data_IF_626808763936
#
_entry.id   IF_626808763936
#
_cell.length_a   1.000
_cell.length_b   1.000
_cell.length_c   1.000
_cell.angle_alpha   90.00
_cell.angle_beta   90.00
_cell.angle_gamma   90.00
#
_symmetry.space_group_name_H-M   'P 1'
#
loop_
_entity.id
_entity.type
_entity.pdbx_description
1 polymer ?
#
# COMPACT_ATOMS: atom_id res chain seq x y z
N UNK A 1 9.19 -17.27 -11.51
CA UNK A 1 8.98 -16.24 -12.46
C UNK A 1 8.18 -15.32 -11.95
N UNK A 2 7.96 -14.08 -12.33
CA UNK A 2 7.20 -12.92 -11.16
C UNK A 2 6.33 -11.99 -12.12
N UNK A 3 5.38 -11.72 -11.20
CA UNK A 3 4.37 -10.78 -12.02
C UNK A 3 3.65 -9.68 -11.23
N UNK A 4 3.94 -8.63 -11.94
CA UNK A 4 3.49 -7.12 -11.66
C UNK A 4 1.94 -6.57 -12.24
N UNK A 5 1.30 -6.26 -11.17
CA UNK A 5 0.16 -5.57 -11.31
C UNK A 5 0.56 -3.76 -10.93
N UNK A 6 -0.19 -2.91 -11.40
CA UNK A 6 -0.86 -1.36 -11.76
C UNK A 6 0.86 -1.12 -11.18
N UNK A 7 1.95 -0.84 -12.17
CA UNK A 7 3.12 -0.22 -11.76
C UNK A 7 2.93 1.35 -12.08
N UNK A 8 1.72 1.87 -13.07
CA UNK A 8 2.05 2.85 -12.76
C UNK A 8 1.40 3.75 -11.44
N UNK A 9 0.87 2.88 -10.68
CA UNK A 9 0.90 3.80 -9.23
C UNK A 9 2.25 3.68 -8.66
N UNK A 10 3.60 2.94 -8.77
CA UNK A 10 4.69 3.72 -8.14
C UNK A 10 5.22 4.93 -9.13
N UNK A 11 5.90 5.26 -8.21
CA UNK A 11 7.24 6.72 -8.68
C UNK A 11 7.63 6.09 -9.60
N UNK A 12 8.31 7.05 -10.35
CA UNK A 12 9.17 6.98 -11.79
C UNK A 12 10.61 6.28 -11.34
N UNK A 13 11.10 7.08 -9.80
CA UNK A 13 12.26 6.52 -9.14
C UNK A 13 11.50 5.10 -8.86
N UNK A 14 10.81 4.79 -8.24
CA UNK A 14 10.74 3.04 -7.81
C UNK A 14 10.76 2.02 -8.83
N UNK A 15 9.90 2.47 -9.58
CA UNK A 15 10.06 1.89 -10.63
C UNK A 15 10.97 1.26 -11.59
N UNK A 16 12.17 1.91 -11.82
CA UNK A 16 13.80 2.35 -12.33
C UNK A 16 14.12 0.72 -11.66
N UNK A 17 14.07 1.52 -10.50
CA UNK A 17 14.55 0.77 -9.62
C UNK A 17 14.19 -0.33 -8.85
N UNK A 18 12.92 -0.86 -9.36
CA UNK A 18 12.62 -1.91 -9.37
C UNK A 18 12.57 -2.91 -10.21
N UNK A 19 12.95 -2.22 -11.68
CA UNK A 19 13.29 -2.85 -12.87
C UNK A 19 15.01 -3.32 -12.98
N UNK A 20 15.68 -2.76 -11.76
CA UNK A 20 17.12 -2.78 -11.93
C UNK A 20 16.94 -4.16 -11.27
N UNK A 21 16.43 -4.12 -10.07
CA UNK A 21 16.45 -5.55 -9.55
C UNK A 21 15.84 -6.69 -9.54
N UNK A 22 14.90 -7.01 -10.66
CA UNK A 22 14.18 -7.23 -11.54
C UNK A 22 15.27 -8.15 -12.18
N UNK A 23 16.18 -7.29 -13.10
CA UNK A 23 17.25 -7.46 -14.15
C UNK A 23 18.35 -8.29 -13.58
N UNK A 24 18.35 -7.27 -12.11
CA UNK A 24 19.39 -8.07 -11.31
C UNK A 24 18.66 -9.97 -10.93
N UNK A 25 17.94 -10.48 -10.65
CA UNK A 25 17.77 -11.17 -10.71
C UNK A 25 17.74 -12.73 -11.98
N UNK A 26 17.71 -12.37 -12.69
CA UNK A 26 17.77 -13.02 -14.67
C UNK A 26 16.77 -14.12 -14.12
N UNK A 27 15.38 -13.32 -13.60
CA UNK A 27 14.09 -13.46 -13.37
C UNK A 27 12.88 -13.46 -14.34
N UNK A 28 12.71 -13.54 -15.45
CA UNK A 28 11.49 -13.54 -16.23
C UNK A 28 10.31 -12.90 -15.35
N UNK A 29 9.71 -11.86 -16.06
CA UNK A 29 8.90 -11.20 -15.14
C UNK A 29 7.66 -10.68 -16.29
N UNK A 30 5.97 -10.29 -15.64
CA UNK A 30 4.81 -10.15 -16.58
C UNK A 30 4.36 -9.34 -15.84
N UNK A 31 4.16 -8.01 -16.97
CA UNK A 31 3.04 -7.27 -16.57
C UNK A 31 1.81 -7.53 -16.40
N UNK A 32 0.87 -7.65 -15.39
CA UNK A 32 -0.28 -7.71 -15.60
C UNK A 32 -1.33 -6.54 -15.90
N UNK A 33 -2.84 -7.19 -16.48
CA UNK A 33 -3.81 -5.85 -16.87
C UNK A 33 -4.57 -6.15 -15.55
N UNK A 34 -5.68 -5.23 -15.99
CA UNK A 34 -6.65 -4.96 -14.94
C UNK A 34 -7.87 -5.98 -14.95
N UNK A 35 -7.81 -6.80 -16.21
CA UNK A 35 -8.70 -7.84 -16.79
C UNK A 35 -7.83 -9.36 -16.31
N UNK A 36 -6.68 -9.32 -15.89
CA UNK A 36 -6.04 -10.11 -14.73
C UNK A 36 -6.63 -10.88 -14.11
N UNK A 37 -6.98 -9.59 -13.32
CA UNK A 37 -7.28 -9.57 -11.42
C UNK A 37 -8.84 -10.60 -11.73
N UNK A 38 -9.36 -10.76 -12.54
CA UNK A 38 -10.85 -11.91 -12.87
C UNK A 38 -10.45 -13.28 -13.19
N UNK A 39 -9.03 -13.76 -13.38
CA UNK A 39 -8.35 -14.92 -13.02
C UNK A 39 -8.07 -15.35 -11.84
N UNK A 40 -7.98 -16.34 -11.53
CA UNK A 40 -7.29 -17.24 -10.54
C UNK A 40 -5.98 -17.12 -11.25
N UNK A 41 -4.96 -17.56 -9.88
CA UNK A 41 -3.69 -17.24 -9.83
C UNK A 41 -3.01 -18.42 -10.26
N UNK A 42 -3.50 -19.82 -10.50
CA UNK A 42 -3.36 -20.95 -11.31
C UNK A 42 -3.52 -20.38 -12.73
N UNK A 43 -4.66 -19.60 -13.47
CA UNK A 43 -4.95 -19.54 -15.01
C UNK A 43 -4.00 -18.19 -15.27
N UNK A 44 -3.32 -17.19 -13.96
CA UNK A 44 -1.97 -16.41 -14.07
C UNK A 44 -0.73 -16.92 -14.43
N UNK A 45 -0.73 -18.12 -13.82
CA UNK A 45 0.43 -19.21 -13.91
C UNK A 45 0.71 -20.08 -15.64
N UNK A 46 -0.49 -20.74 -15.90
CA UNK A 46 -0.83 -21.06 -17.25
C UNK A 46 -0.59 -20.33 -18.34
N UNK A 47 -1.38 -19.33 -18.54
CA UNK A 47 -1.57 -18.52 -19.64
C UNK A 47 -1.24 -17.16 -19.66
N UNK A 48 -2.15 -16.28 -18.60
CA UNK A 48 -1.73 -15.06 -18.01
C UNK A 48 -2.09 -14.20 -18.74
N UNK A 49 -3.24 -14.69 -20.00
CA UNK A 49 -4.18 -13.49 -20.56
C UNK A 49 -5.59 -13.42 -20.12
N UNK A 50 -5.97 -12.81 -19.59
CA UNK A 50 -7.46 -12.63 -19.21
C UNK A 50 -8.34 -12.26 -20.57
N UNK A 51 -9.06 -12.68 -20.89
CA UNK A 51 -10.24 -12.57 -22.04
C UNK A 51 -10.41 -11.30 -21.66
N UNK A 52 -9.81 -10.36 -23.23
CA UNK A 52 -9.77 -8.96 -23.25
C UNK A 52 -11.69 -8.60 -23.50
N UNK A 53 -11.82 -7.83 -22.90
CA UNK A 53 -12.86 -6.97 -22.48
C UNK A 53 -13.73 -6.75 -21.82
N UNK A 54 -13.08 -7.31 -20.46
CA UNK A 54 -14.19 -6.79 -18.71
C UNK A 54 -13.27 -6.55 -18.42
N UNK A 55 -13.34 -5.39 -16.90
CA UNK A 55 -12.46 -5.18 -16.47
C UNK A 55 -13.01 -5.39 -15.04
N UNK A 56 -12.67 -5.29 -14.30
CA UNK A 56 -13.20 -5.57 -12.97
C UNK A 56 -14.11 -4.06 -12.62
N UNK A 57 -15.38 -4.09 -12.51
CA UNK A 57 -15.95 -2.00 -11.64
C UNK A 57 -14.74 -2.08 -10.61
N UNK A 58 -14.69 -2.89 -9.71
CA UNK A 58 -14.01 -2.42 -8.69
C UNK A 58 -12.47 -2.65 -8.49
N UNK A 59 -11.51 -2.85 -9.76
CA UNK A 59 -9.85 -2.78 -9.70
C UNK A 59 -9.14 -2.56 -8.90
N UNK A 60 -8.70 -3.03 -7.47
CA UNK A 60 -7.88 -2.10 -6.57
C UNK A 60 -6.85 -1.02 -7.84
N UNK A 61 -6.49 -0.11 -6.72
CA UNK A 61 -5.56 0.56 -7.53
C UNK A 61 -4.34 0.67 -6.66
N UNK A 62 -3.24 0.03 -6.57
CA UNK A 62 -2.25 -0.44 -5.90
C UNK A 62 -1.22 -1.07 -6.64
N UNK A 63 -0.33 -1.22 -6.82
CA UNK A 63 0.82 -1.69 -7.02
C UNK A 63 0.74 -3.11 -6.46
N UNK A 64 0.87 -4.28 -7.13
CA UNK A 64 0.88 -5.68 -6.35
C UNK A 64 2.08 -6.42 -7.12
N UNK A 65 2.57 -7.48 -6.47
CA UNK A 65 3.14 -8.38 -7.01
C UNK A 65 2.95 -9.85 -6.80
N UNK A 66 2.89 -10.48 -7.58
CA UNK A 66 3.07 -11.74 -7.34
C UNK A 66 4.25 -12.52 -7.76
N UNK A 67 4.64 -13.37 -6.71
CA UNK A 67 6.06 -14.09 -7.40
C UNK A 67 6.11 -16.17 -7.01
N UNK A 68 6.36 -16.64 -7.85
CA UNK A 68 6.51 -18.03 -7.94
C UNK A 68 7.78 -18.07 -7.86
N UNK A 69 8.95 -18.01 -6.60
CA UNK A 69 10.48 -17.94 -6.80
C UNK A 69 10.87 -18.95 -5.53
N UNK A 70 11.95 -19.65 -5.55
CA UNK A 70 12.39 -20.44 -4.40
C UNK A 70 13.03 -19.67 -3.31
N UNK A 71 13.35 -19.82 -2.05
CA UNK A 71 13.23 -19.11 -1.00
C UNK A 71 14.56 -18.30 -1.11
N UNK A 72 16.20 -18.77 -1.56
CA UNK A 72 17.08 -18.11 -1.97
C UNK A 72 16.71 -16.90 -3.25
N UNK A 73 15.54 -16.83 -4.11
CA UNK A 73 15.36 -16.24 -4.74
C UNK A 73 14.77 -15.08 -4.13
N UNK A 74 13.83 -15.35 -3.25
CA UNK A 74 13.10 -14.63 -3.04
C UNK A 74 13.64 -13.84 -2.12
N UNK A 75 14.88 -14.42 -1.12
CA UNK A 75 15.40 -13.41 -0.01
C UNK A 75 16.22 -12.46 -0.57
N UNK A 76 17.01 -12.85 -2.15
CA UNK A 76 17.63 -11.91 -3.02
C UNK A 76 16.75 -10.53 -3.64
N UNK A 77 15.48 -11.11 -3.93
CA UNK A 77 15.19 -10.17 -4.43
C UNK A 77 14.66 -9.14 -3.17
N UNK A 78 13.97 -10.01 -1.95
CA UNK A 78 13.44 -8.94 -0.90
C UNK A 78 14.65 -7.90 -0.56
N UNK A 79 16.02 -8.42 -0.56
CA UNK A 79 17.31 -7.76 -0.02
C UNK A 79 17.54 -6.39 -1.09
N UNK A 80 17.05 -6.93 -2.50
CA UNK A 80 17.48 -6.09 -3.72
C UNK A 80 16.33 -4.37 -3.25
N UNK A 81 14.72 -5.15 -2.94
CA UNK A 81 13.90 -4.01 -2.66
C UNK A 81 14.75 -3.08 -1.59
N UNK A 82 14.90 -3.90 -0.27
CA UNK A 82 15.13 -3.11 0.99
C UNK A 82 16.51 -2.54 0.65
N UNK A 83 17.36 -2.73 -0.16
CA UNK A 83 18.84 -1.56 -0.28
C UNK A 83 18.66 -0.62 -1.23
N UNK A 84 17.47 -0.85 -2.21
CA UNK A 84 16.58 0.86 -2.79
C UNK A 84 15.97 1.21 -2.02
N UNK A 85 15.34 0.63 -0.79
CA UNK A 85 14.32 1.30 -0.13
C UNK A 85 12.73 1.24 -1.35
N UNK A 86 12.77 0.42 -2.31
CA UNK A 86 11.56 0.42 -3.09
C UNK A 86 10.40 0.51 -2.35
N UNK A 87 8.99 1.43 -1.78
CA UNK A 87 8.12 0.93 -1.15
C UNK A 87 7.41 -0.12 -1.83
N UNK A 88 7.29 -1.42 -2.11
CA UNK A 88 5.97 -2.26 -2.60
C UNK A 88 5.31 -2.62 -1.53
N UNK A 89 3.90 -2.13 -1.04
CA UNK A 89 3.10 -2.37 0.02
C UNK A 89 2.93 -4.03 -0.13
N UNK A 90 2.15 -4.35 -1.44
CA UNK A 90 1.37 -5.49 -1.45
C UNK A 90 2.54 -6.34 -2.27
N UNK A 91 2.37 -7.83 -1.76
CA UNK A 91 3.50 -8.72 -2.27
C UNK A 91 2.92 -10.21 -1.77
N UNK A 92 3.02 -11.44 -2.57
CA UNK A 92 2.31 -12.37 -2.37
C UNK A 92 3.16 -13.91 -3.10
N UNK A 93 3.88 -14.55 -2.20
CA UNK A 93 4.28 -15.54 -2.93
C UNK A 93 2.83 -16.55 -3.91
N UNK A 94 2.84 -17.31 -4.46
CA UNK A 94 2.16 -18.28 -4.87
C UNK A 94 2.63 -19.51 -4.51
N UNK A 95 1.20 -19.88 -4.12
CA UNK A 95 1.31 -21.63 -2.86
C UNK A 95 0.08 -22.16 -2.82
N UNK A 96 0.12 -23.34 -3.22
CA UNK A 96 -1.24 -24.24 -3.60
C UNK A 96 -2.64 -23.76 -2.98
N UNK A 97 -2.23 -22.88 -1.62
CA UNK A 97 -3.89 -22.84 -0.88
C UNK A 97 -4.23 -21.53 -1.94
N UNK A 98 -2.99 -20.29 -2.54
CA UNK A 98 -3.35 -19.12 -3.56
C UNK A 98 -4.00 -19.54 -4.49
N UNK A 99 -3.66 -21.13 -4.93
CA UNK A 99 -3.49 -21.27 -6.81
C UNK A 99 -5.33 -20.95 -7.39
N UNK A 100 -5.83 -21.15 -6.62
CA UNK A 100 -7.39 -21.17 -7.04
C UNK A 100 -8.12 -19.81 -6.61
N UNK A 101 -7.62 -18.85 -5.58
CA UNK A 101 -7.98 -17.40 -5.23
C UNK A 101 -8.00 -16.67 -6.76
N UNK A 102 -8.93 -16.28 -7.09
CA UNK A 102 -9.11 -14.71 -7.84
C UNK A 102 -7.80 -13.69 -7.01
N UNK A 103 -6.94 -13.23 -8.40
CA UNK A 103 -6.11 -12.25 -7.83
C UNK A 103 -6.57 -11.10 -7.36
N UNK A 104 -7.29 -10.97 -8.26
CA UNK A 104 -8.14 -9.36 -7.82
C UNK A 104 -8.70 -9.69 -5.96
N UNK A 105 -9.15 -10.83 -5.58
CA UNK A 105 -9.04 -10.81 -4.62
C UNK A 105 -8.33 -11.15 -3.23
N UNK A 106 -7.31 -12.05 -3.92
CA UNK A 106 -5.76 -11.80 -3.13
C UNK A 106 -5.94 -10.89 -2.94
N UNK A 107 -5.38 -9.62 -3.50
CA UNK A 107 -4.87 -8.69 -3.24
C UNK A 107 -5.80 -7.75 -2.75
N UNK A 108 -7.19 -7.99 -2.73
CA UNK A 108 -8.01 -7.26 -1.99
C UNK A 108 -8.09 -7.91 0.01
N UNK A 109 -7.47 -9.09 -0.05
CA UNK A 109 -7.80 -9.87 1.42
C UNK A 109 -6.11 -9.07 1.49
N UNK A 110 -5.80 -9.05 1.20
CA UNK A 110 -4.00 -8.55 1.49
C UNK A 110 -4.11 -7.05 1.58
N UNK A 111 -4.81 -5.82 1.11
CA UNK A 111 -5.10 -4.84 1.31
C UNK A 111 -6.44 -4.67 2.60
N UNK A 112 -7.46 -5.44 2.81
CA UNK A 112 -7.82 -5.06 3.91
C UNK A 112 -7.14 -5.64 5.21
N UNK A 113 -6.42 -6.52 5.20
CA UNK A 113 -5.85 -7.34 6.49
C UNK A 113 -4.93 -6.03 6.60
N UNK A 114 -3.93 -5.10 5.93
CA UNK A 114 -3.19 -4.43 6.46
C UNK A 114 -3.77 -2.73 6.45
N UNK A 115 -4.65 -2.63 5.99
CA UNK A 115 -5.59 -1.41 5.92
C UNK A 115 -5.55 -0.60 6.87
N UNK A 116 -5.70 -1.28 8.48
CA UNK A 116 -5.55 -0.53 9.90
C UNK A 116 -4.32 -0.48 9.98
N UNK A 117 -3.32 -1.54 9.83
CA UNK A 117 -1.92 -1.12 10.12
C UNK A 117 -1.31 0.47 9.43
N UNK A 118 -1.82 0.20 7.39
CA UNK A 118 -1.30 1.23 7.50
C UNK A 118 -1.74 2.95 7.51
N UNK A 119 -3.01 2.82 7.85
CA UNK A 119 -3.73 4.06 8.31
C UNK A 119 -3.12 4.19 9.53
N UNK A 120 -2.63 3.38 10.34
CA UNK A 120 -1.73 4.14 11.79
C UNK A 120 -0.40 4.17 11.74
N UNK A 121 -0.14 3.92 10.62
CA UNK A 121 1.57 4.22 10.44
C UNK A 121 1.71 5.66 9.71
N UNK A 122 0.83 5.77 8.57
CA UNK A 122 0.45 7.16 8.14
C UNK A 122 0.02 8.15 9.36
N UNK A 123 -0.84 7.87 9.57
CA UNK A 123 -0.89 8.65 11.11
C UNK A 123 -0.25 9.22 11.67
N UNK A 124 0.67 8.08 12.46
CA UNK A 124 2.28 8.71 13.26
C UNK A 124 3.42 9.26 12.41
N UNK A 125 3.42 9.02 11.07
CA UNK A 125 4.68 9.84 10.18
C UNK A 125 3.77 11.16 9.93
N UNK A 126 2.18 11.62 9.57
CA UNK A 126 1.44 12.95 9.63
C UNK A 126 1.78 13.71 11.22
N UNK A 127 1.87 13.30 11.82
CA UNK A 127 1.64 13.21 13.38
C UNK A 127 3.38 14.12 13.77
N UNK A 128 4.14 13.16 13.10
CA UNK A 128 5.84 13.62 13.41
C UNK A 128 5.91 14.98 12.59
N UNK A 129 5.19 15.23 11.60
CA UNK A 129 5.68 16.12 10.95
C UNK A 129 5.25 17.13 10.99
N UNK A 130 4.17 17.40 11.71
CA UNK A 130 3.55 18.34 12.66
C UNK A 130 3.96 18.91 13.73
N UNK A 131 4.82 18.16 14.14
CA UNK A 131 5.57 18.15 15.73
C UNK A 131 6.55 19.71 15.20
N UNK A 132 6.52 20.17 14.27
CA UNK A 132 7.27 21.43 13.73
C UNK A 132 6.35 22.63 14.07
N UNK A 133 5.37 22.55 14.10
CA UNK A 133 4.59 23.40 13.81
C UNK A 133 4.22 24.17 14.62
N UNK A 134 4.09 25.68 14.81
CA UNK A 134 4.43 26.23 16.37
C UNK A 134 2.76 27.71 16.36
N UNK A 135 2.07 27.57 17.36
CA UNK A 135 0.76 28.62 17.30
C UNK A 135 0.98 29.55 16.53
N UNK A 136 2.33 30.37 16.49
CA UNK A 136 2.34 31.77 16.05
C UNK A 136 2.59 31.79 15.08
N UNK A 137 2.69 30.79 13.93
CA UNK A 137 2.35 30.48 12.68
C UNK A 137 1.35 30.70 11.80
N UNK A 138 0.02 30.49 12.74
CA UNK A 138 -1.53 30.17 12.21
C UNK A 138 -2.48 30.88 13.18
N UNK A 139 -3.74 30.72 12.50
CA UNK A 139 -4.66 31.63 13.09
C UNK A 139 -5.27 30.66 14.72
N UNK A 140 -5.53 31.39 15.49
CA UNK A 140 -5.93 30.68 17.01
C UNK A 140 -6.88 29.58 16.85
N UNK A 141 -8.11 29.75 15.72
CA UNK A 141 -9.08 29.26 15.74
C UNK A 141 -8.92 27.67 15.09
N UNK A 142 -7.70 27.90 14.04
CA UNK A 142 -7.18 26.61 13.45
C UNK A 142 -6.08 25.90 13.84
N UNK A 143 -5.90 26.23 14.58
CA UNK A 143 -4.48 25.72 15.94
C UNK A 143 -5.46 24.45 16.67
N UNK A 144 -6.63 25.64 17.47
CA UNK A 144 -7.40 25.22 18.19
C UNK A 144 -8.12 23.86 17.52
N UNK A 145 -8.01 23.76 16.54
CA UNK A 145 -9.20 22.66 16.05
C UNK A 145 -7.67 22.07 15.36
N UNK A 146 -6.35 22.04 15.12
CA UNK A 146 -5.89 20.92 14.93
C UNK A 146 -5.36 20.51 16.12
N UNK A 147 -5.00 21.19 17.12
CA UNK A 147 -4.89 21.10 18.95
C UNK A 147 -5.59 19.36 18.89
N UNK A 148 -7.22 19.69 18.71
CA UNK A 148 -8.74 18.79 19.25
C UNK A 148 -8.25 17.33 18.12
N UNK A 149 -7.84 17.58 17.11
CA UNK A 149 -7.63 16.32 15.85
C UNK A 149 -6.28 15.40 16.06
N UNK A 150 -5.54 16.29 16.66
CA UNK A 150 -3.97 15.75 17.12
C UNK A 150 -4.41 14.99 18.30
N UNK A 151 -4.98 15.35 19.39
CA UNK A 151 -5.46 14.48 20.36
C UNK A 151 -6.04 13.39 20.42
N UNK A 152 -7.24 14.01 19.45
CA UNK A 152 -8.14 12.63 19.09
C UNK A 152 -6.96 11.26 18.17
N UNK A 153 -6.29 11.99 17.26
CA UNK A 153 -4.79 10.63 16.85
C UNK A 153 -4.41 10.44 17.64
N UNK A 154 -3.74 11.04 18.77
CA UNK A 154 -2.85 9.97 19.43
C UNK A 154 -3.82 9.19 20.54
N UNK A 155 -5.16 9.33 20.82
CA UNK A 155 -6.16 8.41 21.75
C UNK A 155 -6.50 7.34 20.49
N UNK A 156 -6.77 7.75 19.50
CA UNK A 156 -6.81 6.37 18.77
C UNK A 156 -5.83 5.57 18.51
N UNK A 157 -3.91 6.05 18.18
CA UNK A 157 -3.48 5.37 18.51
C UNK A 157 -2.73 4.49 19.89
N UNK A 158 -3.45 5.23 20.94
CA UNK A 158 -3.27 4.23 21.96
C UNK A 158 -4.30 3.11 22.03
N UNK A 159 -5.23 3.60 21.16
CA UNK A 159 -6.38 2.12 21.16
C UNK A 159 -5.91 1.06 20.32
N UNK A 160 -5.74 1.69 19.35
CA UNK A 160 -5.28 0.31 18.43
C UNK A 160 -4.12 -0.27 18.84
N UNK A 161 -3.18 0.05 20.08
CA UNK A 161 -2.46 -1.03 20.70
C UNK A 161 -3.14 -2.17 21.03
N UNK A 162 -4.42 -1.74 21.74
CA UNK A 162 -5.31 -2.31 22.31
C UNK A 162 -6.20 -3.26 21.54
N UNK A 163 -5.78 -3.56 20.34
CA UNK A 163 -6.82 -4.21 19.11
C UNK A 163 -7.97 -3.64 19.68
N UNK A 164 -8.43 -2.67 19.87
CA UNK A 164 -9.72 -1.76 19.91
C UNK A 164 -10.07 -0.79 18.62
N UNK A 165 -9.75 -1.28 17.79
CA UNK A 165 -9.83 -0.46 16.26
C UNK A 165 -10.20 -1.04 15.67
N UNK A 166 -11.20 -0.64 14.83
CA UNK A 166 -11.51 -0.98 13.12
C UNK A 166 -10.61 -0.53 11.67
N UNK A 167 -10.60 -0.96 10.85
CA UNK A 167 -9.78 -0.40 9.51
C UNK A 167 -10.34 0.75 9.02
N UNK A 168 -12.14 0.94 8.89
CA UNK A 168 -12.47 2.05 8.54
C UNK A 168 -12.46 2.95 9.81
N UNK A 169 -12.34 2.92 11.12
CA UNK A 169 -12.38 4.04 12.12
C UNK A 169 -10.75 4.45 12.03
N UNK A 170 -9.91 3.94 11.48
CA UNK A 170 -8.43 3.81 11.31
C UNK A 170 -8.37 5.11 10.29
N UNK A 171 -8.74 4.65 8.97
CA UNK A 171 -8.85 5.71 8.32
C UNK A 171 -9.64 7.05 8.19
N UNK A 172 -11.06 6.93 9.05
CA UNK A 172 -11.30 8.22 9.05
C UNK A 172 -10.62 9.24 9.97
N UNK A 173 -9.97 8.65 10.83
CA UNK A 173 -9.43 9.24 11.76
C UNK A 173 -7.98 9.91 10.99
N UNK A 174 -6.95 9.14 10.13
CA UNK A 174 -5.91 9.58 9.23
C UNK A 174 -6.90 10.92 8.39
N UNK A 175 -7.77 10.75 7.50
CA UNK A 175 -8.82 11.40 6.77
C UNK A 175 -8.94 12.75 7.38
N UNK A 176 -9.76 12.36 9.00
CA UNK A 176 -9.23 13.66 9.61
C UNK A 176 -8.16 14.34 9.62
N UNK A 177 -7.73 13.76 10.07
CA UNK A 177 -5.80 14.60 10.46
C UNK A 177 -5.68 15.05 9.11
N UNK A 178 -5.60 14.60 8.31
CA UNK A 178 -4.83 14.66 7.19
C UNK A 178 -5.17 16.17 6.53
N UNK A 179 -6.97 16.21 6.93
CA UNK A 179 -7.65 17.64 6.03
C UNK A 179 -7.26 18.48 7.17
N UNK A 180 -7.27 18.06 8.74
CA UNK A 180 -7.06 19.46 9.57
C UNK A 180 -5.51 20.08 9.47
N UNK A 181 -4.17 19.36 9.17
CA UNK A 181 -3.04 19.80 8.62
C UNK A 181 -3.18 20.57 7.31
N UNK A 182 -3.97 19.86 6.09
CA UNK A 182 -4.00 20.83 4.70
C UNK A 182 -4.74 22.19 5.33
N UNK A 183 -5.74 22.38 6.13
CA UNK A 183 -6.19 23.69 6.48
C UNK A 183 -5.30 24.55 7.27
N UNK A 184 -3.91 23.84 7.90
CA UNK A 184 -3.25 24.51 9.13
C UNK A 184 -2.24 25.16 7.92
N UNK A 185 -1.79 24.12 6.99
CA UNK A 185 -0.82 24.37 6.32
C UNK A 185 -1.15 25.59 4.94
N UNK A 186 -2.61 25.64 4.45
CA UNK A 186 -3.20 26.39 4.20
C UNK A 186 -3.24 28.07 4.09
N UNK A 187 -2.62 28.47 5.39
CA UNK A 187 -3.09 29.57 5.85
C UNK A 187 -1.56 29.89 6.40
N UNK A 188 -0.54 29.53 6.41
CA UNK A 188 0.92 29.77 6.07
C UNK A 188 1.28 30.15 4.85
#
# INVERSE_FOLDING_TARGET
MIWMYNMDALSDKDRVQLMNVLNGLNEPWRQLSPGDLLLTVQEILDNGQGQLNKEPDDAPDVPFMLMDLDDPLLDQLLAGLRDREIDLPYKAMVTDNNRTYLLGDLVRHIQEEDREVRALVKLQRLMKGTTAFEEKDYDAASWQAFQAVYQEAEDALQRAKTGDMTPDEAEAILKNFNMSVLNLIGQA
#
